data_IF_226553372490
#
_entry.id   IF_226553372490
#
_cell.length_a   1.000
_cell.length_b   1.000
_cell.length_c   1.000
_cell.angle_alpha   90.00
_cell.angle_beta   90.00
_cell.angle_gamma   90.00
#
_symmetry.space_group_name_H-M   'P 1'
#
loop_
_entity.id
_entity.type
_entity.pdbx_description
1 polymer ?
#
# COMPACT_ATOMS: atom_id res chain seq x y z
N UNK A 1 -14.24 9.07 5.30
CA UNK A 1 -12.89 10.12 5.71
C UNK A 1 -12.83 10.82 4.27
N UNK A 2 -12.54 12.02 3.67
CA UNK A 2 -12.42 12.87 2.67
C UNK A 2 -11.05 12.69 2.04
N UNK A 3 -11.13 12.10 0.61
CA UNK A 3 -9.87 12.09 0.51
C UNK A 3 -9.19 13.06 -0.41
N UNK A 4 -8.39 13.49 0.34
CA UNK A 4 -7.30 14.52 0.37
C UNK A 4 -6.13 14.29 -0.90
N UNK A 5 -5.44 15.09 -0.99
CA UNK A 5 -4.01 14.63 -1.70
C UNK A 5 -2.87 14.40 -0.46
N UNK A 6 -3.43 14.67 1.09
CA UNK A 6 -2.30 13.97 1.84
C UNK A 6 -2.75 12.54 2.54
N UNK A 7 -3.89 12.53 1.89
CA UNK A 7 -4.32 11.08 2.20
C UNK A 7 -4.12 10.08 1.61
N UNK A 8 -4.22 10.77 -0.07
CA UNK A 8 -4.16 9.38 -0.94
C UNK A 8 -3.70 9.54 -2.13
N UNK A 9 -3.00 8.53 -3.04
CA UNK A 9 -2.49 9.28 -4.51
C UNK A 9 -3.36 9.94 -4.93
N UNK A 10 -3.00 11.14 -6.41
CA UNK A 10 -3.44 11.28 -7.21
C UNK A 10 -4.03 10.66 -8.22
N UNK A 11 -4.11 9.06 -8.15
CA UNK A 11 -5.16 8.65 -8.85
C UNK A 11 -6.44 7.95 -8.24
N UNK A 12 -6.15 8.55 -7.11
CA UNK A 12 -7.48 8.15 -6.29
C UNK A 12 -8.31 9.15 -6.03
N UNK A 13 -7.52 10.11 -6.10
CA UNK A 13 -8.21 11.38 -6.06
C UNK A 13 -9.27 11.80 -7.39
N UNK A 14 -8.15 11.74 -8.27
CA UNK A 14 -9.15 11.65 -9.92
C UNK A 14 -10.40 10.75 -9.94
N UNK A 15 -10.37 9.60 -9.45
CA UNK A 15 -11.60 8.59 -9.49
C UNK A 15 -12.80 9.31 -8.21
N UNK A 16 -12.43 9.84 -7.30
CA UNK A 16 -13.29 10.60 -6.04
C UNK A 16 -13.89 11.81 -6.68
N UNK A 17 -12.88 12.58 -7.36
CA UNK A 17 -13.30 14.16 -8.14
C UNK A 17 -14.17 13.83 -9.02
N UNK A 18 -14.01 12.69 -9.80
CA UNK A 18 -15.33 12.65 -11.25
C UNK A 18 -16.17 11.77 -10.52
N UNK A 19 -16.48 11.07 -9.32
CA UNK A 19 -18.11 10.89 -8.64
C UNK A 19 -18.62 11.91 -8.65
N UNK A 20 -19.99 11.67 -9.03
CA UNK A 20 -21.25 12.23 -9.65
C UNK A 20 -20.69 14.00 -10.29
N UNK A 21 -19.83 13.55 -11.19
CA UNK A 21 -19.63 14.49 -12.01
C UNK A 21 -19.50 14.13 -13.74
N UNK A 22 -19.96 13.16 -14.02
CA UNK A 22 -19.37 12.14 -15.12
C UNK A 22 -21.33 12.26 -15.62
N UNK A 23 -21.61 12.37 -16.92
CA UNK A 23 -22.43 11.80 -17.78
C UNK A 23 -23.42 10.27 -17.02
N UNK A 24 -24.52 9.98 -17.07
CA UNK A 24 -25.32 8.80 -16.70
C UNK A 24 -24.66 7.72 -17.22
N UNK A 25 -24.12 7.90 -18.65
CA UNK A 25 -23.77 6.53 -19.56
C UNK A 25 -22.55 6.39 -18.85
N UNK A 26 -21.47 7.38 -17.91
CA UNK A 26 -20.16 6.67 -17.52
C UNK A 26 -20.37 6.11 -16.20
N UNK A 27 -19.84 5.27 -16.19
CA UNK A 27 -19.93 4.29 -14.70
C UNK A 27 -18.69 4.40 -14.16
N UNK A 28 -18.08 5.00 -13.17
CA UNK A 28 -17.45 4.43 -12.21
C UNK A 28 -17.07 3.42 -11.43
N UNK A 29 -16.35 2.06 -11.80
CA UNK A 29 -16.39 1.21 -10.75
C UNK A 29 -16.47 1.20 -9.54
N UNK A 30 -17.14 1.00 -8.41
CA UNK A 30 -17.00 0.87 -7.28
C UNK A 30 -15.27 0.67 -6.22
N UNK A 31 -14.57 1.51 -5.15
CA UNK A 31 -13.56 1.38 -4.87
C UNK A 31 -12.88 1.43 -3.78
N UNK A 32 -11.92 1.22 -2.96
CA UNK A 32 -11.88 1.85 -1.79
C UNK A 32 -10.61 2.15 -2.16
N UNK A 33 -9.39 2.68 -1.50
CA UNK A 33 -8.14 3.45 -1.43
C UNK A 33 -7.58 3.14 0.17
N UNK A 34 -6.10 2.82 0.13
CA UNK A 34 -5.60 2.63 1.43
C UNK A 34 -4.97 4.34 1.55
N UNK A 35 -5.22 4.71 2.27
CA UNK A 35 -4.83 5.69 2.73
C UNK A 35 -2.85 5.99 3.02
N UNK A 36 -2.76 7.21 2.82
CA UNK A 36 -0.54 7.41 3.09
C UNK A 36 -0.68 7.38 4.15
N UNK A 37 0.78 6.72 4.54
CA UNK A 37 1.07 6.11 6.12
C UNK A 37 0.79 5.07 6.03
N UNK A 38 -0.46 4.29 5.44
CA UNK A 38 -0.54 3.03 5.80
C UNK A 38 0.27 2.03 5.71
N UNK A 39 1.22 1.73 5.26
CA UNK A 39 2.26 1.10 5.14
C UNK A 39 3.38 1.50 6.26
N UNK A 40 3.82 2.54 6.64
CA UNK A 40 4.33 3.02 7.54
C UNK A 40 3.96 2.27 8.95
N UNK A 41 2.39 2.90 9.12
CA UNK A 41 1.81 2.30 10.42
C UNK A 41 1.71 0.49 10.13
N UNK A 42 1.74 -0.21 9.44
CA UNK A 42 1.66 -1.83 9.30
C UNK A 42 2.96 -2.15 9.94
N UNK A 43 4.26 -1.19 8.95
CA UNK A 43 5.37 -2.07 9.57
C UNK A 43 5.89 -1.71 10.77
N UNK A 44 5.29 -0.46 11.50
CA UNK A 44 6.03 -0.24 12.45
C UNK A 44 5.12 -1.27 13.87
N UNK A 45 4.07 -2.00 13.13
CA UNK A 45 3.67 -3.29 14.31
C UNK A 45 4.21 -4.04 14.71
N UNK A 46 4.48 -4.62 15.90
CA UNK A 46 5.89 -5.39 16.84
C UNK A 46 5.86 -6.45 15.55
N UNK A 47 4.45 -7.07 15.09
CA UNK A 47 4.55 -8.42 14.37
C UNK A 47 5.35 -8.22 12.77
N UNK A 48 5.82 -6.81 12.42
CA UNK A 48 6.27 -6.73 11.48
C UNK A 48 8.11 -6.10 11.70
N UNK A 49 8.65 -5.93 13.29
CA UNK A 49 9.76 -5.99 13.35
C UNK A 49 11.02 -6.31 12.59
N UNK A 50 10.56 -7.36 12.37
CA UNK A 50 11.61 -8.76 11.30
C UNK A 50 11.98 -7.80 9.98
N UNK A 51 10.52 -7.33 9.23
CA UNK A 51 10.30 -6.87 7.90
C UNK A 51 11.10 -5.41 8.03
N UNK A 52 10.78 -4.76 9.10
CA UNK A 52 11.34 -3.06 9.27
C UNK A 52 12.73 -3.10 9.58
N UNK A 53 13.41 -3.91 10.32
CA UNK A 53 14.89 -4.32 10.32
C UNK A 53 15.37 -4.72 8.89
N UNK A 54 15.01 -6.03 8.26
CA UNK A 54 15.82 -6.19 6.81
C UNK A 54 15.51 -4.64 6.22
N UNK A 55 14.15 -4.14 5.90
CA UNK A 55 14.62 -2.85 5.33
C UNK A 55 15.16 -1.59 5.84
N UNK A 56 15.70 -1.36 6.65
CA UNK A 56 16.86 -0.67 7.46
C UNK A 56 17.96 -1.05 6.87
N UNK A 57 18.00 -2.43 7.01
CA UNK A 57 19.45 -3.08 6.33
C UNK A 57 19.83 -2.63 5.00
N UNK A 58 18.38 -3.55 4.34
CA UNK A 58 18.37 -2.95 2.79
C UNK A 58 18.49 -1.15 2.29
N UNK A 59 18.27 -0.49 3.04
CA UNK A 59 18.66 1.24 3.34
C UNK A 59 19.76 1.44 3.24
N UNK A 60 20.31 0.98 3.95
CA UNK A 60 21.96 1.27 4.46
C UNK A 60 22.55 0.65 2.87
N UNK A 61 22.63 -0.51 2.52
CA UNK A 61 22.91 -0.79 1.92
C UNK A 61 23.00 -0.43 0.65
N UNK A 62 21.88 0.27 0.10
CA UNK A 62 21.56 1.08 -1.07
C UNK A 62 22.05 2.62 -0.97
N UNK A 63 22.16 2.97 -0.03
CA UNK A 63 23.15 4.60 0.47
C UNK A 63 24.81 3.95 0.02
N UNK A 64 25.07 3.53 0.30
CA UNK A 64 26.52 2.34 -0.18
C UNK A 64 26.42 2.26 -1.75
N UNK A 65 25.44 1.69 -2.24
CA UNK A 65 25.87 1.21 -3.88
C UNK A 65 26.05 1.56 -4.79
N UNK A 66 27.28 0.85 -5.21
CA UNK A 66 27.55 1.17 -6.44
C UNK A 66 26.33 0.67 -8.24
N UNK A 67 25.53 2.02 -8.34
CA UNK A 67 24.71 1.75 -9.34
C UNK A 67 25.04 1.54 -10.78
N UNK A 68 26.57 1.21 -10.93
CA UNK A 68 27.41 0.33 -12.14
C UNK A 68 27.46 -0.90 -11.88
N UNK A 69 27.08 -1.56 -11.15
CA UNK A 69 26.97 -2.75 -9.95
C UNK A 69 25.53 -3.42 -10.82
N UNK A 70 25.39 -3.49 -11.91
CA UNK A 70 23.46 -3.74 -11.99
C UNK A 70 22.90 -5.20 -11.65
N UNK A 71 23.52 -6.20 -10.68
CA UNK A 71 23.27 -6.81 -10.10
C UNK A 71 23.29 -6.98 -8.73
N UNK A 72 24.37 -6.12 -7.90
CA UNK A 72 24.13 -5.97 -6.65
C UNK A 72 22.70 -5.16 -6.56
N UNK A 73 22.54 -4.22 -7.38
CA UNK A 73 21.37 -3.48 -7.49
C UNK A 73 19.86 -4.41 -7.56
N UNK A 74 20.18 -5.31 -8.34
CA UNK A 74 19.03 -6.05 -8.82
C UNK A 74 18.54 -7.02 -7.52
N UNK A 75 19.75 -7.65 -6.99
CA UNK A 75 19.36 -8.48 -5.72
C UNK A 75 19.26 -7.72 -4.88
N UNK A 76 19.32 -6.84 -4.53
CA UNK A 76 18.95 -5.23 -3.56
C UNK A 76 17.37 -5.56 -2.98
N UNK A 77 16.89 -4.60 -4.52
CA UNK A 77 15.33 -4.91 -5.15
C UNK A 77 14.89 -5.99 -4.86
N UNK A 78 15.08 -7.25 -5.07
CA UNK A 78 14.98 -8.30 -4.86
C UNK A 78 14.47 -8.75 -3.54
N UNK A 79 15.66 -8.21 -2.64
CA UNK A 79 15.46 -8.48 -1.17
C UNK A 79 14.45 -7.75 -0.57
N UNK A 80 14.72 -6.55 -0.49
CA UNK A 80 13.35 -5.66 -0.41
C UNK A 80 12.29 -6.06 -0.79
N UNK A 81 11.86 -6.25 -1.80
CA UNK A 81 10.16 -7.09 -1.96
C UNK A 81 9.57 -8.56 -1.21
N UNK A 82 11.06 -9.69 -1.16
CA UNK A 82 10.47 -10.46 -0.34
C UNK A 82 10.45 -10.02 1.02
N UNK A 83 11.22 -8.67 1.63
CA UNK A 83 11.13 -8.33 2.95
C UNK A 83 9.27 -7.75 3.12
N UNK A 84 9.02 -6.95 1.91
CA UNK A 84 7.58 -6.45 2.23
C UNK A 84 6.81 -7.77 2.17
N UNK A 85 7.00 -8.69 1.50
CA UNK A 85 6.10 -9.69 0.91
C UNK A 85 5.68 -10.64 1.94
N UNK A 86 6.61 -10.40 3.00
CA UNK A 86 6.69 -11.35 4.90
C UNK A 86 5.67 -10.32 5.68
N UNK A 87 5.42 -9.39 5.71
CA UNK A 87 4.88 -7.70 6.27
C UNK A 87 3.07 -9.10 6.41
N UNK A 88 2.63 -8.90 7.86
CA UNK A 88 1.05 -9.05 7.79
C UNK A 88 0.21 -8.11 8.26
N UNK A 89 -0.68 -7.80 7.84
CA UNK A 89 -1.32 -6.86 8.24
C UNK A 89 -2.04 -6.49 9.59
N UNK A 90 -2.07 -5.79 10.07
CA UNK A 90 -2.29 -5.31 11.13
C UNK A 90 -4.32 -5.60 11.77
N UNK A 91 -4.70 -5.88 13.05
CA UNK A 91 -6.20 -6.45 13.02
C UNK A 91 -7.08 -5.34 12.74
N UNK A 92 -6.38 -3.80 12.93
CA UNK A 92 -7.25 -2.40 13.04
C UNK A 92 -7.13 -2.50 11.33
N UNK A 93 -6.45 -2.73 10.71
CA UNK A 93 -6.14 -2.44 9.20
C UNK A 93 -7.26 -3.15 8.15
N UNK A 94 -7.36 -4.81 8.84
CA UNK A 94 -8.35 -5.61 8.25
C UNK A 94 -9.66 -5.54 8.48
N UNK A 95 -10.22 -4.92 9.69
CA UNK A 95 -11.00 -4.48 10.18
C UNK A 95 -11.89 -3.32 9.37
N UNK A 96 -10.99 -2.40 9.14
CA UNK A 96 -11.14 -1.02 8.37
C UNK A 96 -11.26 -1.43 6.90
N UNK A 97 -11.11 -2.19 6.32
CA UNK A 97 -10.89 -2.44 4.75
C UNK A 97 -11.96 -3.33 4.67
N UNK A 98 -12.23 -4.00 6.24
CA UNK A 98 -13.59 -4.87 5.63
C UNK A 98 -15.07 -3.81 5.95
N UNK A 99 -14.70 -2.89 6.33
CA UNK A 99 -16.11 -2.27 7.10
C UNK A 99 -16.19 -1.25 5.60
N UNK A 100 -15.31 -0.69 4.79
CA UNK A 100 -14.90 -0.13 3.89
C UNK A 100 -15.13 -0.50 2.29
N UNK A 101 -15.51 -2.18 2.82
CA UNK A 101 -15.73 -3.03 1.24
C UNK A 101 -16.76 -3.13 1.75
N UNK A 102 -17.58 -3.03 2.91
CA UNK A 102 -18.88 -3.38 2.66
C UNK A 102 -19.64 -2.01 2.58
N UNK A 103 -19.03 -1.18 2.97
CA UNK A 103 -19.50 -0.02 2.84
C UNK A 103 -19.95 0.83 1.11
N UNK A 104 -18.94 -0.15 0.63
CA UNK A 104 -18.62 0.09 -1.42
C UNK A 104 -19.37 -0.85 -1.80
N UNK A 105 -19.89 -2.03 -1.12
CA UNK A 105 -21.13 -3.32 -1.76
C UNK A 105 -20.03 -4.14 -2.46
N UNK A 106 -18.22 -4.13 -1.88
CA UNK A 106 -17.53 -4.56 -2.49
C UNK A 106 -17.33 -6.17 -1.78
N UNK A 107 -17.13 -6.91 -2.50
CA UNK A 107 -16.77 -8.42 -2.45
C UNK A 107 -15.54 -8.53 -1.29
N UNK A 108 -15.19 -9.35 -0.34
CA UNK A 108 -14.16 -9.29 0.09
C UNK A 108 -12.87 -9.83 -0.72
N UNK A 109 -11.85 -9.68 -0.72
CA UNK A 109 -10.75 -10.29 -1.66
C UNK A 109 -10.65 -11.28 -1.03
N UNK A 110 -10.66 -13.00 -2.26
CA UNK A 110 -10.24 -13.82 -1.64
C UNK A 110 -8.54 -14.07 -1.57
N UNK A 111 -7.89 -14.32 -0.56
CA UNK A 111 -6.68 -14.20 -0.72
C UNK A 111 -5.87 -14.22 0.55
N UNK A 112 -4.41 -14.29 0.78
CA UNK A 112 -3.83 -13.75 1.85
C UNK A 112 -3.36 -12.26 1.14
N UNK A 113 -3.53 -11.79 2.65
CA UNK A 113 -3.49 -10.19 2.21
C UNK A 113 -1.71 -10.00 2.93
#
# INVERSE_FOLDING_TARGET
PEFTSEIVGSKSRNLQELRGRLPDWINLPASVALPFCTFDAVLASPANAHVLAELEQCRLELGALDFGDANKFVNLLERMRRAIAQMVPTSELLSEMQASFAAERLAWPGGSL
#
